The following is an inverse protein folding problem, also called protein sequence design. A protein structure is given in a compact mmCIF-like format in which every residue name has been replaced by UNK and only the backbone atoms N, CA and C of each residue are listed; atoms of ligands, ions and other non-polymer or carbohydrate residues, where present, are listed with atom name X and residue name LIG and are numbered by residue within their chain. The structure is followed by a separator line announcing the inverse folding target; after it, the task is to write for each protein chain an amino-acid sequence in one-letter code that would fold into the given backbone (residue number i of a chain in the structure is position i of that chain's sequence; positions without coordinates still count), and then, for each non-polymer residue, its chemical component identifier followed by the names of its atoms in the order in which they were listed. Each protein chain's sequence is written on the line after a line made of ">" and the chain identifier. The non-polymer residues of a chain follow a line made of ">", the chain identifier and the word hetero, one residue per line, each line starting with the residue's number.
data_IF_414524627333
#
_entry.id   IF_414524627333
#
_cell.length_a   1.000
_cell.length_b   1.000
_cell.length_c   1.000
_cell.angle_alpha   90.00
_cell.angle_beta   90.00
_cell.angle_gamma   90.00
#
_symmetry.space_group_name_H-M   'P 1'
#
loop_
_entity.id
_entity.type
_entity.pdbx_description
1 polymer ?
#
# COMPACT_ATOMS: atom_id res chain seq x y z
N UNK A 1 -23.56 -63.91 17.64
CA UNK A 1 -22.47 -63.52 16.22
C UNK A 1 -21.58 -62.15 16.71
N UNK A 2 -20.27 -63.02 17.60
CA UNK A 2 -19.05 -61.89 17.91
C UNK A 2 -19.50 -60.58 18.53
N UNK A 3 -18.72 -60.41 19.72
CA UNK A 3 -18.43 -59.23 20.82
C UNK A 3 -16.98 -59.49 20.35
N UNK A 4 -16.43 -58.02 19.61
CA UNK A 4 -14.87 -57.81 20.32
C UNK A 4 -14.57 -56.46 20.89
N UNK A 5 -14.70 -56.17 22.04
CA UNK A 5 -14.17 -55.01 22.53
C UNK A 5 -12.35 -55.19 22.23
N UNK A 6 -11.41 -54.15 21.72
CA UNK A 6 -10.56 -53.48 21.52
C UNK A 6 -9.61 -53.07 22.06
N UNK A 7 -8.88 -53.35 23.32
CA UNK A 7 -8.00 -52.89 24.51
C UNK A 7 -7.13 -51.94 23.40
N UNK A 8 -7.07 -50.76 23.44
CA UNK A 8 -6.10 -49.95 22.93
C UNK A 8 -4.64 -49.65 24.18
N UNK A 9 -3.82 -50.38 24.11
CA UNK A 9 -2.91 -50.36 24.72
C UNK A 9 -2.07 -49.17 24.48
N UNK A 10 -1.89 -48.30 25.30
CA UNK A 10 -1.13 -47.07 25.58
C UNK A 10 0.13 -47.64 25.39
N UNK A 11 1.16 -47.73 25.00
CA UNK A 11 2.16 -47.69 24.59
C UNK A 11 3.50 -46.55 25.29
N UNK A 12 3.53 -46.76 26.51
CA UNK A 12 4.18 -45.85 27.45
C UNK A 12 5.95 -45.55 26.59
N UNK A 13 6.13 -44.31 26.15
CA UNK A 13 7.63 -44.52 25.77
C UNK A 13 8.82 -44.94 26.88
N UNK A 14 9.56 -46.36 26.78
CA UNK A 14 10.64 -46.12 27.26
C UNK A 14 11.64 -45.20 26.87
N UNK A 15 12.43 -44.60 28.54
CA UNK A 15 13.77 -44.26 28.52
C UNK A 15 14.50 -43.51 27.16
N UNK A 16 15.31 -42.07 27.70
CA UNK A 16 16.37 -41.35 27.11
C UNK A 16 16.12 -40.97 25.71
N UNK A 17 14.76 -40.62 25.21
CA UNK A 17 14.70 -39.67 24.00
C UNK A 17 14.24 -38.15 24.27
N UNK A 18 14.73 -37.66 25.21
CA UNK A 18 14.22 -36.21 25.68
C UNK A 18 14.86 -35.35 25.00
N UNK A 19 16.44 -35.58 24.53
CA UNK A 19 17.10 -34.91 23.71
C UNK A 19 16.80 -34.88 22.22
N UNK A 20 15.56 -35.90 21.60
CA UNK A 20 15.67 -35.77 20.41
C UNK A 20 14.40 -35.55 20.17
N UNK A 21 13.61 -35.34 20.74
CA UNK A 21 12.29 -34.52 20.93
C UNK A 21 12.79 -33.18 20.63
N UNK A 22 13.50 -33.04 21.70
CA UNK A 22 13.81 -31.50 21.61
C UNK A 22 14.56 -30.91 19.93
N UNK A 23 15.44 -31.73 19.71
CA UNK A 23 15.81 -31.34 18.36
C UNK A 23 15.11 -31.44 16.96
N UNK A 24 14.21 -32.47 17.06
CA UNK A 24 13.05 -32.16 16.15
C UNK A 24 12.08 -31.31 16.16
N UNK A 25 11.75 -31.13 17.37
CA UNK A 25 10.58 -29.78 17.46
C UNK A 25 11.75 -28.26 17.18
N UNK A 26 12.79 -28.25 17.82
CA UNK A 26 13.80 -26.97 17.21
C UNK A 26 14.01 -26.53 16.27
N UNK A 27 14.01 -28.05 15.07
CA UNK A 27 14.14 -27.82 13.81
C UNK A 27 12.79 -27.36 13.10
N UNK A 28 11.66 -27.51 13.24
CA UNK A 28 10.13 -27.53 12.80
C UNK A 28 10.38 -25.41 13.59
N UNK A 29 10.54 -25.31 14.55
CA UNK A 29 10.54 -23.87 14.42
C UNK A 29 11.65 -22.98 13.50
N UNK A 30 12.62 -23.67 13.66
CA UNK A 30 13.98 -22.72 12.73
C UNK A 30 13.15 -22.64 11.67
N UNK A 31 12.58 -23.66 10.83
CA UNK A 31 12.10 -23.78 9.39
C UNK A 31 10.87 -23.15 9.16
N UNK A 32 10.14 -23.00 10.03
CA UNK A 32 8.71 -22.18 10.17
C UNK A 32 8.94 -20.60 10.16
N UNK A 33 10.02 -20.27 11.00
CA UNK A 33 11.06 -18.78 10.91
C UNK A 33 11.68 -18.39 9.38
N UNK A 34 11.85 -19.67 8.42
CA UNK A 34 12.37 -19.66 7.41
C UNK A 34 10.94 -19.16 6.46
N UNK A 35 10.48 -19.48 6.45
CA UNK A 35 9.19 -19.22 5.51
C UNK A 35 8.46 -17.77 6.17
N UNK A 36 8.18 -17.36 6.50
CA UNK A 36 7.84 -16.14 6.95
C UNK A 36 8.91 -14.73 6.50
N UNK A 37 10.04 -14.95 6.20
CA UNK A 37 11.33 -13.74 5.66
C UNK A 37 10.66 -13.82 4.13
N UNK A 38 10.30 -14.63 3.65
CA UNK A 38 10.64 -14.34 2.14
C UNK A 38 9.11 -13.65 1.41
N UNK A 39 8.15 -13.29 2.19
CA UNK A 39 7.48 -12.70 1.75
C UNK A 39 7.49 -10.59 1.92
N UNK A 40 7.78 -10.92 3.40
CA UNK A 40 8.03 -9.27 3.44
C UNK A 40 9.08 -8.74 2.24
N UNK A 41 10.46 -9.45 2.11
CA UNK A 41 11.32 -8.91 1.08
C UNK A 41 10.90 -8.98 -0.56
N UNK A 42 9.89 -9.57 -0.86
CA UNK A 42 9.16 -9.45 -2.42
C UNK A 42 8.56 -8.39 -1.92
N UNK A 43 7.05 -7.95 -0.74
CA UNK A 43 6.15 -7.15 -0.89
C UNK A 43 7.28 -5.31 -1.05
N UNK A 44 8.47 -5.33 -0.02
CA UNK A 44 9.26 -4.56 -0.03
C UNK A 44 10.34 -4.17 -1.63
N UNK A 45 10.73 -4.87 -2.36
CA UNK A 45 11.18 -5.17 -3.68
C UNK A 45 9.95 -4.49 -4.43
N UNK A 46 8.34 -4.91 -4.32
CA UNK A 46 7.65 -4.63 -4.95
C UNK A 46 7.30 -2.80 -4.82
N UNK A 47 7.31 -2.85 -3.31
CA UNK A 47 6.64 -1.00 -2.90
C UNK A 47 8.14 -0.10 -3.46
N UNK A 48 9.52 -0.59 -3.26
CA UNK A 48 10.41 0.09 -4.02
C UNK A 48 10.26 0.15 -5.82
N UNK A 49 9.62 -0.73 -6.37
CA UNK A 49 9.55 -0.38 -7.90
C UNK A 49 8.15 0.33 -7.79
N UNK A 50 7.34 0.23 -7.27
CA UNK A 50 6.20 1.64 -7.91
C UNK A 50 6.17 2.72 -7.49
N UNK A 51 7.31 3.10 -6.25
CA UNK A 51 7.98 4.31 -5.64
C UNK A 51 9.03 4.76 -6.83
N UNK A 52 9.98 3.90 -7.36
CA UNK A 52 10.76 4.29 -8.39
C UNK A 52 9.65 4.74 -9.71
N UNK A 53 8.60 3.98 -10.13
CA UNK A 53 7.63 4.52 -11.58
C UNK A 53 6.93 5.76 -11.04
N UNK A 54 6.30 6.01 -9.51
CA UNK A 54 6.14 7.44 -9.09
C UNK A 54 7.19 8.35 -9.30
N UNK A 55 8.20 8.07 -8.77
CA UNK A 55 9.23 9.16 -9.08
C UNK A 55 9.62 9.79 -10.45
N UNK A 56 9.77 9.02 -11.20
CA UNK A 56 9.95 9.07 -12.75
C UNK A 56 8.89 10.03 -13.30
N UNK A 57 7.51 9.81 -12.53
CA UNK A 57 6.49 10.43 -13.57
C UNK A 57 6.29 12.02 -12.43
N UNK A 58 6.83 11.52 -11.13
CA UNK A 58 6.80 13.31 -10.70
C UNK A 58 8.15 14.31 -11.60
N UNK A 59 9.26 13.79 -11.76
CA UNK A 59 10.56 14.85 -12.33
C UNK A 59 10.08 14.70 -14.22
N UNK A 60 9.62 14.15 -14.22
CA UNK A 60 8.14 14.42 -15.70
C UNK A 60 7.57 15.59 -15.44
N UNK A 61 6.54 15.44 -14.86
CA UNK A 61 5.65 16.47 -14.15
C UNK A 61 5.62 17.84 -13.35
N UNK A 62 6.97 17.22 -12.56
CA UNK A 62 7.22 18.82 -12.00
C UNK A 62 7.07 19.77 -11.88
N UNK A 63 6.09 21.16 -10.97
CA UNK A 63 6.16 22.49 -11.58
C UNK A 63 5.15 22.45 -13.15
N UNK A 64 4.40 21.65 -13.23
CA UNK A 64 3.01 21.82 -14.25
C UNK A 64 2.28 22.55 -13.77
N UNK A 65 1.90 23.29 -13.96
CA UNK A 65 0.68 24.79 -13.17
C UNK A 65 -0.88 23.92 -12.74
N UNK A 66 -1.18 24.33 -11.87
CA UNK A 66 -2.82 23.85 -11.94
C UNK A 66 -3.84 24.32 -12.82
N UNK A 67 -4.42 23.47 -13.12
CA UNK A 67 -5.27 23.86 -14.27
C UNK A 67 -6.86 22.78 -13.90
N UNK A 68 -7.84 23.40 -13.75
CA UNK A 68 -9.14 23.10 -13.33
C UNK A 68 -9.69 22.26 -14.70
N UNK A 69 -10.46 20.94 -14.37
CA UNK A 69 -9.89 19.94 -15.89
C UNK A 69 -8.92 19.23 -16.42
N UNK A 70 -7.79 20.17 -16.09
CA UNK A 70 -6.20 19.86 -16.71
C UNK A 70 -6.00 18.24 -16.65
N UNK A 71 -5.29 18.02 -17.62
CA UNK A 71 -5.41 16.37 -17.57
C UNK A 71 -3.60 16.25 -18.71
N UNK A 72 -2.91 17.39 -18.79
CA UNK A 72 -1.59 17.50 -19.46
C UNK A 72 -0.13 18.55 -18.76
N UNK A 73 0.78 18.41 -19.31
CA UNK A 73 1.64 19.29 -19.17
C UNK A 73 1.29 20.74 -19.39
N UNK A 74 -0.06 21.18 -19.94
CA UNK A 74 -0.11 22.52 -20.18
C UNK A 74 -0.92 22.72 -18.82
N UNK A 75 -0.98 21.88 -17.99
CA UNK A 75 -2.33 21.92 -16.87
C UNK A 75 -2.36 20.93 -16.04
N UNK A 76 -2.59 20.56 -14.71
CA UNK A 76 -3.26 19.89 -14.17
C UNK A 76 -3.98 19.95 -12.64
N UNK A 77 -5.93 19.35 -13.15
CA UNK A 77 -6.23 19.48 -11.60
C UNK A 77 -5.58 18.39 -10.84
N UNK A 78 -5.94 17.87 -9.51
CA UNK A 78 -5.73 17.33 -8.46
C UNK A 78 -5.74 15.10 -8.98
N UNK A 79 -7.11 15.53 -9.29
CA UNK A 79 -7.34 14.24 -9.82
C UNK A 79 -7.40 13.84 -11.76
N UNK A 80 -6.80 14.80 -12.42
CA UNK A 80 -6.31 14.75 -13.82
C UNK A 80 -4.89 14.32 -13.85
N UNK A 81 -4.04 15.00 -12.67
CA UNK A 81 -2.84 14.68 -12.32
C UNK A 81 -2.88 13.26 -11.80
N UNK A 82 -3.55 12.44 -10.91
CA UNK A 82 -3.62 11.33 -10.37
C UNK A 82 -3.95 9.92 -11.58
N UNK A 83 -4.80 10.44 -12.53
CA UNK A 83 -5.79 9.49 -13.47
C UNK A 83 -3.90 10.04 -14.12
N UNK A 84 -3.80 10.52 -14.62
CA UNK A 84 -2.32 10.67 -15.96
C UNK A 84 -1.05 9.88 -15.37
N UNK A 85 -0.77 9.93 -14.07
CA UNK A 85 0.33 9.11 -13.15
C UNK A 85 -0.04 7.96 -13.49
N UNK A 86 -1.16 7.26 -12.90
CA UNK A 86 -1.60 5.99 -12.70
C UNK A 86 -1.65 5.67 -14.09
N UNK A 87 -2.24 6.10 -15.28
CA UNK A 87 -2.38 5.12 -16.49
C UNK A 87 -0.85 5.19 -16.94
N UNK A 88 0.28 6.08 -17.00
CA UNK A 88 1.43 6.34 -17.50
C UNK A 88 2.33 5.53 -16.88
N UNK A 89 2.10 5.07 -15.57
CA UNK A 89 3.21 4.45 -14.57
C UNK A 89 2.75 3.13 -14.28
N UNK A 90 0.92 2.51 -14.57
CA UNK A 90 0.46 1.21 -14.52
C UNK A 90 -0.08 1.00 -15.19
N UNK A 91 -0.56 1.44 -16.38
CA UNK A 91 -1.53 1.24 -17.19
C UNK A 91 -2.94 0.65 -16.31
N UNK A 92 -3.42 1.89 -15.07
CA UNK A 92 -4.18 2.00 -13.99
C UNK A 92 -5.69 3.11 -14.65
N UNK A 93 -6.57 2.58 -15.37
CA UNK A 93 -7.37 3.64 -15.57
C UNK A 93 -8.08 4.15 -14.78
N UNK A 94 -7.87 5.12 -14.31
CA UNK A 94 -9.16 5.78 -13.15
C UNK A 94 -10.08 6.84 -13.19
N UNK A 95 -10.98 6.84 -12.37
CA UNK A 95 -12.57 7.76 -12.77
C UNK A 95 -12.14 9.14 -12.96
N UNK A 96 -12.36 9.83 -13.98
CA UNK A 96 -11.65 11.07 -13.63
C UNK A 96 -11.88 12.14 -12.63
N UNK A 97 -12.93 12.21 -11.72
CA UNK A 97 -13.24 12.72 -10.53
C UNK A 97 -12.53 12.44 -9.43
N UNK A 98 -12.23 13.32 -8.31
CA UNK A 98 -11.49 12.92 -7.07
C UNK A 98 -12.89 12.08 -6.24
N UNK A 99 -14.02 12.50 -6.38
CA UNK A 99 -15.68 12.00 -6.36
C UNK A 99 -15.36 10.91 -6.18
N UNK A 100 -15.48 10.33 -7.38
CA UNK A 100 -15.59 8.62 -7.94
C UNK A 100 -14.23 7.94 -7.63
N UNK A 101 -13.01 8.42 -7.55
CA UNK A 101 -11.92 7.67 -6.99
C UNK A 101 -12.08 7.25 -5.52
N UNK A 102 -12.81 7.92 -4.66
CA UNK A 102 -13.14 7.87 -3.80
C UNK A 102 -14.25 6.41 -3.24
N UNK A 103 -14.63 5.89 -4.10
CA UNK A 103 -15.51 4.76 -4.50
C UNK A 103 -14.90 3.31 -5.04
N UNK A 104 -13.52 3.59 -5.32
CA UNK A 104 -12.67 2.73 -5.67
C UNK A 104 -11.94 2.29 -4.78
N UNK A 105 -11.23 1.06 -4.83
CA UNK A 105 -10.16 0.72 -4.13
C UNK A 105 -10.63 0.20 -2.42
N UNK A 106 -9.63 -0.67 -1.51
CA UNK A 106 -9.83 -0.85 -0.58
C UNK A 106 -9.23 0.27 0.32
N UNK A 107 -10.09 0.45 1.08
CA UNK A 107 -9.93 1.73 2.48
C UNK A 107 -8.43 0.98 3.19
N UNK A 108 -7.50 2.08 3.32
CA UNK A 108 -6.29 2.12 4.38
C UNK A 108 -5.69 2.65 5.39
N UNK A 109 -5.33 1.69 6.53
CA UNK A 109 -5.48 2.97 7.55
C UNK A 109 -4.29 3.97 7.38
N UNK A 110 -4.31 5.25 8.04
CA UNK A 110 -3.07 5.93 7.61
C UNK A 110 -1.27 5.51 7.91
N UNK A 111 -1.41 4.46 8.90
CA UNK A 111 -0.03 3.71 9.36
C UNK A 111 0.03 2.73 8.49
N UNK A 112 -0.66 2.14 7.75
CA UNK A 112 -0.26 1.24 6.40
C UNK A 112 -0.29 1.83 5.37
N UNK A 113 0.18 2.92 5.55
CA UNK A 113 0.21 3.68 3.88
C UNK A 113 1.88 2.82 3.19
N UNK A 114 1.66 2.63 1.83
CA UNK A 114 2.14 1.97 1.21
C UNK A 114 2.51 2.87 -0.32
N UNK A 115 3.94 2.85 -1.65
CA UNK A 115 3.93 3.77 -2.14
C UNK A 115 2.46 3.06 -3.17
N UNK A 116 1.83 4.24 -3.94
CA UNK A 116 1.08 4.08 -5.05
C UNK A 116 -0.66 4.28 -4.25
N UNK A 117 -0.68 4.25 -3.17
CA UNK A 117 -1.85 4.57 -2.06
C UNK A 117 -2.43 6.09 -2.31
N UNK A 118 -3.83 6.02 -2.82
CA UNK A 118 -4.05 7.60 -3.33
C UNK A 118 -5.23 8.21 -1.63
N UNK A 119 -4.11 9.42 -1.25
CA UNK A 119 -4.24 10.16 -0.10
C UNK A 119 -5.57 11.37 -0.28
N UNK A 120 -6.26 11.26 0.48
CA UNK A 120 -7.70 12.37 0.35
C UNK A 120 -7.56 13.02 1.50
N UNK A 121 -8.05 14.16 0.82
CA UNK A 121 -7.77 15.50 1.93
C UNK A 121 -9.10 16.43 1.67
N UNK A 122 -9.57 17.09 2.82
CA UNK A 122 -10.68 18.30 2.21
C UNK A 122 -10.36 19.77 2.78
N UNK A 123 -9.85 20.67 1.91
CA UNK A 123 -8.89 21.35 2.40
C UNK A 123 -9.83 23.03 2.82
N UNK A 124 -11.31 22.97 1.79
CA UNK A 124 -11.92 23.57 2.22
C UNK A 124 -13.39 22.63 2.47
N UNK A 125 -14.78 23.38 2.59
CA UNK A 125 -16.50 22.68 3.05
C UNK A 125 -16.72 21.71 1.76
N UNK A 126 -16.53 22.73 0.40
CA UNK A 126 -16.65 22.24 -0.74
C UNK A 126 -15.53 20.85 -1.25
N UNK A 127 -14.54 21.66 -1.29
CA UNK A 127 -13.09 21.43 -1.84
C UNK A 127 -12.59 19.47 -1.73
N UNK A 128 -12.53 18.70 -2.40
CA UNK A 128 -11.95 17.48 -2.21
C UNK A 128 -10.76 17.66 -3.16
N UNK A 129 -9.77 17.26 -2.80
CA UNK A 129 -8.17 16.86 -2.96
C UNK A 129 -7.42 15.59 -2.71
N UNK A 130 -6.84 15.44 -3.92
CA UNK A 130 -6.29 13.83 -3.73
C UNK A 130 -4.98 14.17 -4.35
N UNK A 131 -3.71 12.76 -3.85
CA UNK A 131 -2.55 12.87 -3.93
C UNK A 131 -2.34 10.97 -4.10
N UNK A 132 -0.81 11.55 -3.93
CA UNK A 132 -0.47 9.83 -4.63
C UNK A 132 0.45 9.75 -3.44
N UNK A 133 0.50 8.81 -2.57
CA UNK A 133 1.72 8.31 -1.60
C UNK A 133 2.64 7.85 -1.87
N UNK A 134 3.96 8.58 -1.76
CA UNK A 134 5.03 8.05 -1.79
C UNK A 134 5.84 7.14 -1.04
N UNK A 135 6.42 7.80 -0.10
CA UNK A 135 6.63 6.98 1.24
C UNK A 135 7.28 7.93 2.28
N UNK A 136 7.51 7.63 3.58
CA UNK A 136 8.07 8.19 4.67
C UNK A 136 7.23 9.75 4.61
N UNK A 137 5.96 9.61 5.15
CA UNK A 137 4.79 10.36 4.56
C UNK A 137 4.95 11.90 3.74
N UNK A 138 5.32 11.17 2.42
CA UNK A 138 5.39 11.88 1.11
C UNK A 138 4.30 11.81 0.44
N UNK A 139 3.71 12.92 -0.15
CA UNK A 139 3.15 12.59 -1.51
C UNK A 139 3.30 13.23 -2.63
N UNK A 140 2.53 13.26 -3.82
CA UNK A 140 2.86 13.84 -4.99
C UNK A 140 0.99 14.51 -5.43
N UNK A 141 1.30 15.58 -5.82
CA UNK A 141 -0.12 15.76 -6.11
C UNK A 141 0.13 17.18 -7.17
N UNK A 142 -0.75 17.43 -7.66
CA UNK A 142 -1.31 19.09 -8.40
C UNK A 142 -1.40 20.21 -7.05
N UNK A 143 -1.20 20.89 -6.74
CA UNK A 143 -1.29 22.18 -5.72
C UNK A 143 -2.14 23.58 -6.58
N UNK A 144 -3.43 23.87 -5.84
CA UNK A 144 -3.66 24.67 -6.80
C UNK A 144 -3.10 26.04 -6.97
N UNK A 145 -1.72 26.33 -5.98
CA UNK A 145 -0.81 27.81 -6.24
C UNK A 145 0.35 27.40 -6.21
N UNK A 146 0.87 26.05 -6.45
CA UNK A 146 2.52 25.48 -6.64
C UNK A 146 2.22 24.62 -8.10
N UNK A 147 1.08 24.34 -8.61
CA UNK A 147 0.78 23.05 -9.45
C UNK A 147 1.99 21.52 -9.22
N UNK A 148 2.09 20.90 -9.76
CA UNK A 148 2.64 19.68 -9.81
C UNK A 148 3.69 19.62 -8.89
N UNK A 149 4.26 19.12 -7.46
CA UNK A 149 5.10 19.57 -5.89
C UNK A 149 4.58 17.85 -5.49
N UNK A 150 5.32 17.77 -4.27
CA UNK A 150 5.75 16.72 -3.23
C UNK A 150 5.14 17.56 -1.98
N UNK A 151 4.64 17.09 -1.59
CA UNK A 151 4.31 17.37 0.16
C UNK A 151 4.25 16.42 1.03
N UNK A 152 4.34 16.86 2.52
CA UNK A 152 4.30 16.13 3.76
C UNK A 152 2.78 15.80 4.36
N UNK A 153 2.93 14.78 5.02
CA UNK A 153 1.51 14.37 5.31
C UNK A 153 1.37 14.48 6.90
N UNK A 154 3.01 14.96 7.51
CA UNK A 154 3.09 15.31 8.75
C UNK A 154 2.78 17.56 8.97
N UNK A 155 3.33 17.84 8.03
CA UNK A 155 2.51 19.16 8.11
C UNK A 155 1.66 19.11 8.39
N UNK A 156 1.11 20.89 9.20
CA UNK A 156 -0.11 20.85 9.96
C UNK A 156 -1.03 21.33 9.09
N UNK A 157 -1.13 21.69 7.77
CA UNK A 157 -1.95 22.06 6.82
C UNK A 157 -2.75 20.48 6.14
N UNK A 158 -1.86 19.91 6.00
CA UNK A 158 -2.14 18.25 5.29
C UNK A 158 -2.36 17.42 6.02
N UNK A 159 -1.72 17.68 7.73
CA UNK A 159 -2.34 16.66 8.60
C UNK A 159 -3.75 17.01 9.23
N UNK A 160 -4.30 18.43 9.24
CA UNK A 160 -5.31 18.62 9.75
C UNK A 160 -6.64 18.10 8.53
N UNK A 161 -5.92 18.55 7.01
CA UNK A 161 -6.82 18.22 6.34
C UNK A 161 -7.44 16.84 5.76
N UNK A 162 -5.94 15.82 6.22
CA UNK A 162 -6.47 14.16 5.50
C UNK A 162 -7.62 13.67 5.91
N UNK A 163 -8.37 12.57 5.22
CA UNK A 163 -9.19 12.18 5.76
C UNK A 163 -9.48 10.49 5.68
N UNK A 164 -8.73 10.25 4.69
CA UNK A 164 -8.69 8.84 4.52
C UNK A 164 -7.84 8.24 3.58
N UNK A 165 -7.60 6.76 3.04
CA UNK A 165 -6.04 6.61 1.72
C UNK A 165 -7.00 5.48 1.10
N UNK A 166 -6.85 5.10 -0.20
CA UNK A 166 -7.58 3.98 -0.53
C UNK A 166 -6.15 3.25 -1.71
N UNK A 167 -6.36 1.61 -1.53
CA UNK A 167 -5.38 0.78 -1.96
C UNK A 167 -6.03 1.04 -3.74
N UNK A 168 -4.95 1.03 -4.64
CA UNK A 168 -5.79 1.10 -5.28
C UNK A 168 -5.38 -0.93 -6.68
N UNK A 169 -3.83 -0.10 -6.41
CA UNK A 169 -3.21 -1.68 -6.77
C UNK A 169 -3.18 -2.44 -5.84
N UNK A 170 -3.05 -3.97 -6.84
CA UNK A 170 -3.07 -5.35 -5.84
C UNK A 170 -1.68 -5.81 -6.07
N UNK A 171 -1.22 -5.81 -4.53
CA UNK A 171 -0.26 -6.73 -4.31
C UNK A 171 0.02 -8.03 -5.19
N UNK A 172 0.93 -7.95 -6.36
CA UNK A 172 0.61 -9.84 -6.70
C UNK A 172 1.37 -10.86 -5.94
#
# INVERSE_FOLDING_TARGET
>A
MFLFRRQFLFLKPKGNDVHKTKNFLLSFVILSFLLISCGSKKELAYNQSVKQRLEQQYRKYKGTPYKYGGTNHRGFDCSGFVQTVFFNAFGVELPRSTAKMKGIGKKVGKGRLIPGDLVFFRPGRRYQHVGIYLSNNLFIHSSTSKGVIKSNLNNPYWKKKYRFAKRILKTK
#
